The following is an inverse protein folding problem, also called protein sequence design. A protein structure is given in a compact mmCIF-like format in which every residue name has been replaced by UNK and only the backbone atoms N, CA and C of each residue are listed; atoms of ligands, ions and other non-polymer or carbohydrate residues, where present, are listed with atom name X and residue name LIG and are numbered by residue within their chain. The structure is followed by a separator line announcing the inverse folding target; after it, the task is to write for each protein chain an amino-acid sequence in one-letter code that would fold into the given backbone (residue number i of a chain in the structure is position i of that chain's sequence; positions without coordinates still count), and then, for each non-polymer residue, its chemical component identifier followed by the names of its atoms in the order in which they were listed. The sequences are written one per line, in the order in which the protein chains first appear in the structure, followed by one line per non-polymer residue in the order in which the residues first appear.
data_IF_311501012830
#
_entry.id   IF_311501012830
#
_cell.length_a   1.000
_cell.length_b   1.000
_cell.length_c   1.000
_cell.angle_alpha   90.00
_cell.angle_beta   90.00
_cell.angle_gamma   90.00
#
_symmetry.space_group_name_H-M   'P 1'
#
loop_
_entity.id
_entity.type
_entity.pdbx_description
1 polymer ?
#
# COMPACT_ATOMS: atom_id res chain seq x y z
N UNK A 1 -51.45 7.62 -20.93
CA UNK A 1 -50.74 6.18 -20.58
C UNK A 1 -48.95 6.13 -21.39
N UNK A 2 -48.94 6.63 -23.03
CA UNK A 2 -47.78 6.69 -23.59
C UNK A 2 -46.93 7.81 -23.26
N UNK A 3 -47.31 8.87 -22.67
CA UNK A 3 -46.61 9.72 -22.10
C UNK A 3 -45.68 9.06 -20.72
N UNK A 4 -46.59 8.69 -19.88
CA UNK A 4 -45.90 8.14 -18.57
C UNK A 4 -45.07 7.10 -18.54
N UNK A 5 -45.13 5.98 -19.67
CA UNK A 5 -44.36 5.42 -20.32
C UNK A 5 -43.44 6.08 -20.27
N UNK A 6 -42.96 6.62 -21.52
CA UNK A 6 -41.61 7.68 -21.52
C UNK A 6 -40.94 8.70 -20.40
N UNK A 7 -41.54 8.99 -19.71
CA UNK A 7 -40.92 9.72 -18.34
C UNK A 7 -40.34 8.49 -17.32
N UNK A 8 -40.90 7.04 -17.31
CA UNK A 8 -40.59 6.33 -16.59
C UNK A 8 -39.62 5.42 -17.50
N UNK A 9 -38.87 5.70 -18.41
CA UNK A 9 -38.35 4.99 -18.89
C UNK A 9 -36.98 5.99 -19.08
N UNK A 10 -36.67 7.00 -19.52
CA UNK A 10 -36.28 8.32 -18.76
C UNK A 10 -35.98 8.12 -17.61
N UNK A 11 -36.43 8.50 -16.56
CA UNK A 11 -36.09 7.94 -15.20
C UNK A 11 -35.17 6.57 -14.94
N UNK A 12 -35.44 5.89 -15.60
CA UNK A 12 -34.97 4.36 -15.53
C UNK A 12 -33.60 4.26 -16.00
N UNK A 13 -33.42 4.94 -16.92
CA UNK A 13 -31.73 4.86 -17.85
C UNK A 13 -31.03 6.33 -16.94
N UNK A 14 -31.99 6.99 -16.44
CA UNK A 14 -31.09 8.05 -15.36
C UNK A 14 -31.41 7.59 -14.25
N UNK A 15 -31.57 6.36 -13.50
CA UNK A 15 -31.01 5.80 -12.46
C UNK A 15 -30.05 4.48 -12.50
N UNK A 16 -30.22 4.10 -13.89
CA UNK A 16 -29.24 3.17 -14.44
C UNK A 16 -27.91 3.77 -14.55
N UNK A 17 -27.54 4.89 -15.21
CA UNK A 17 -26.27 5.78 -15.36
C UNK A 17 -26.01 6.36 -14.01
N UNK A 18 -26.52 6.78 -12.99
CA UNK A 18 -25.80 7.07 -11.80
C UNK A 18 -25.68 6.14 -10.94
N UNK A 19 -26.46 4.74 -11.05
CA UNK A 19 -26.09 3.21 -10.41
C UNK A 19 -24.83 3.30 -10.50
N UNK A 20 -24.52 2.86 -12.13
CA UNK A 20 -23.34 2.58 -12.95
C UNK A 20 -22.69 3.45 -12.78
N UNK A 21 -22.74 4.99 -12.44
CA UNK A 21 -21.55 6.19 -12.11
C UNK A 21 -20.85 5.90 -10.73
N UNK A 22 -21.65 5.30 -10.14
CA UNK A 22 -21.65 5.17 -8.49
C UNK A 22 -20.71 4.03 -8.37
N UNK A 23 -21.57 2.79 -8.90
CA UNK A 23 -20.84 1.15 -8.82
C UNK A 23 -19.42 1.73 -9.11
N UNK A 24 -18.71 2.27 -10.64
CA UNK A 24 -17.69 2.43 -11.07
C UNK A 24 -16.73 3.34 -10.54
N UNK A 25 -17.02 4.36 -9.39
CA UNK A 25 -16.18 5.50 -8.97
C UNK A 25 -15.97 4.54 -7.53
N UNK A 26 -16.98 4.17 -6.76
CA UNK A 26 -16.69 3.38 -5.40
C UNK A 26 -15.97 2.13 -5.81
N UNK A 27 -15.78 1.63 -6.61
CA UNK A 27 -15.82 0.18 -6.26
C UNK A 27 -14.07 -0.07 -5.92
N UNK A 28 -13.35 0.75 -6.19
CA UNK A 28 -11.87 0.14 -5.17
C UNK A 28 -12.11 1.00 -3.58
N UNK A 29 -12.83 1.71 -3.79
CA UNK A 29 -12.89 2.30 -2.04
C UNK A 29 -13.85 0.72 -1.17
N UNK A 30 -15.33 0.16 -2.08
CA UNK A 30 -15.24 -0.88 -1.51
C UNK A 30 -14.80 -2.32 -1.52
N UNK A 31 -13.84 -2.31 -2.76
CA UNK A 31 -12.91 -3.64 -2.42
C UNK A 31 -11.87 -3.00 -1.55
N UNK A 32 -11.55 -2.02 -1.18
CA UNK A 32 -10.52 -1.65 -0.36
C UNK A 32 -10.76 -2.06 1.09
N UNK A 33 -12.54 -1.55 1.05
CA UNK A 33 -13.05 -1.94 2.92
C UNK A 33 -12.78 -3.08 2.76
N UNK A 34 -13.38 -3.94 1.90
CA UNK A 34 -13.47 -5.93 2.10
C UNK A 34 -12.00 -6.58 2.31
N UNK A 35 -11.15 -6.31 1.51
CA UNK A 35 -9.52 -6.70 1.62
C UNK A 35 -9.16 -5.34 1.71
N UNK A 36 -7.92 -5.03 2.90
CA UNK A 36 -7.50 -4.19 2.73
C UNK A 36 -5.81 -4.88 2.81
N UNK A 37 -5.02 -4.19 1.81
CA UNK A 37 -3.74 -4.51 1.76
C UNK A 37 -2.87 -3.22 1.37
N UNK A 38 -1.82 -3.59 1.52
CA UNK A 38 -0.51 -2.65 1.51
C UNK A 38 0.20 -3.33 0.48
N UNK A 39 1.20 -2.63 -0.55
CA UNK A 39 2.17 -2.77 -1.25
C UNK A 39 3.50 -3.01 -0.07
N UNK A 40 4.23 -3.83 -0.47
CA UNK A 40 5.85 -3.66 0.52
C UNK A 40 6.74 -4.02 -0.97
N UNK A 41 7.83 -3.50 -0.47
CA UNK A 41 8.86 -3.07 -1.40
C UNK A 41 10.01 -4.25 -0.75
N UNK A 42 10.48 -5.09 -1.62
CA UNK A 42 12.23 -5.84 -0.75
C UNK A 42 13.01 -6.24 -1.68
N UNK A 43 14.29 -6.08 -1.35
CA UNK A 43 15.35 -5.79 -2.49
C UNK A 43 15.95 -7.21 -2.64
N UNK A 44 15.93 -8.53 -1.47
CA UNK A 44 16.04 -9.54 -1.28
C UNK A 44 15.25 -10.63 -0.57
N UNK A 45 15.57 -11.85 -1.03
CA UNK A 45 14.96 -13.04 -0.28
C UNK A 45 16.13 -13.88 0.16
N UNK A 46 16.61 -14.79 1.35
CA UNK A 46 17.04 -15.31 1.55
C UNK A 46 16.46 -16.59 2.69
N UNK A 47 17.04 -17.57 2.50
CA UNK A 47 16.80 -18.87 3.22
C UNK A 47 16.83 -18.94 4.93
N UNK A 48 17.41 -18.06 5.40
CA UNK A 48 17.94 -17.99 6.71
C UNK A 48 18.15 -16.17 7.56
N UNK A 49 17.78 -16.34 8.20
CA UNK A 49 17.95 -15.00 8.89
C UNK A 49 19.27 -14.27 9.03
N UNK A 50 20.21 -14.98 9.24
CA UNK A 50 21.52 -14.42 9.55
C UNK A 50 22.12 -14.20 8.30
N UNK A 51 21.81 -14.98 6.83
CA UNK A 51 22.12 -13.82 5.57
C UNK A 51 21.07 -12.93 5.40
N UNK A 52 20.25 -13.13 5.59
CA UNK A 52 18.95 -11.86 5.66
C UNK A 52 19.51 -10.31 6.23
N UNK A 53 19.92 -10.64 7.84
CA UNK A 53 20.54 -9.72 8.80
C UNK A 53 21.75 -9.22 8.09
N UNK A 54 22.92 -10.10 7.91
CA UNK A 54 24.17 -9.31 6.89
C UNK A 54 23.76 -8.49 5.54
N UNK A 55 22.84 -8.89 5.29
CA UNK A 55 22.57 -8.13 3.92
C UNK A 55 21.77 -6.80 4.10
N UNK A 56 21.08 -7.00 5.68
CA UNK A 56 20.25 -6.18 6.15
C UNK A 56 20.88 -4.08 5.78
N UNK A 57 22.14 -4.68 6.27
CA UNK A 57 23.37 -3.11 7.06
C UNK A 57 23.62 -2.65 6.16
N UNK A 58 23.55 -3.26 4.11
CA UNK A 58 23.49 -2.32 3.31
C UNK A 58 22.69 -1.34 2.75
N UNK A 59 21.33 -1.46 3.59
CA UNK A 59 20.18 -0.73 3.07
C UNK A 59 20.62 0.41 4.35
N UNK A 60 20.11 1.77 4.08
CA UNK A 60 20.09 2.34 5.30
C UNK A 60 18.65 2.68 6.50
N UNK A 61 17.66 1.98 5.41
CA UNK A 61 16.16 1.98 6.81
C UNK A 61 15.50 0.97 5.74
N UNK A 62 15.96 -0.31 6.92
CA UNK A 62 15.45 -2.21 5.93
C UNK A 62 14.65 -2.51 7.61
N UNK A 63 13.94 -3.26 6.96
CA UNK A 63 13.47 -4.87 8.76
C UNK A 63 13.31 -6.23 7.28
N UNK A 64 13.10 -6.73 8.34
CA UNK A 64 13.25 -8.33 8.28
C UNK A 64 12.06 -8.98 8.24
N UNK A 65 11.44 -9.79 7.17
CA UNK A 65 10.23 -10.25 7.02
C UNK A 65 9.88 -11.55 7.09
N UNK A 66 9.75 -12.29 7.76
CA UNK A 66 9.57 -13.52 7.71
C UNK A 66 8.11 -14.02 6.92
N UNK A 67 8.44 -14.86 6.02
CA UNK A 67 7.06 -15.06 5.77
C UNK A 67 7.63 -17.01 4.85
N UNK A 68 7.23 -18.20 5.90
CA UNK A 68 6.82 -19.10 5.38
C UNK A 68 8.84 -20.07 5.06
N UNK A 69 8.76 -19.42 6.25
CA UNK A 69 10.66 -20.05 6.22
C UNK A 69 11.82 -18.64 5.42
N UNK A 70 11.25 -17.83 4.69
CA UNK A 70 11.92 -17.25 3.92
C UNK A 70 11.92 -15.76 4.14
N UNK A 71 12.78 -15.69 4.31
CA UNK A 71 13.49 -14.03 5.12
C UNK A 71 13.35 -12.93 3.94
N UNK A 72 12.44 -12.15 3.90
CA UNK A 72 12.85 -10.65 2.79
C UNK A 72 12.97 -9.77 3.47
N UNK A 73 14.10 -8.62 3.07
CA UNK A 73 14.61 -7.61 3.77
C UNK A 73 13.67 -6.52 2.45
N UNK A 74 12.74 -5.84 3.25
CA UNK A 74 11.62 -4.64 3.16
C UNK A 74 12.17 -3.48 3.10
N UNK A 75 11.94 -2.63 2.62
CA UNK A 75 12.56 -1.49 2.76
C UNK A 75 11.50 -0.09 2.19
N UNK A 76 10.06 -0.63 1.97
CA UNK A 76 9.20 0.40 2.58
C UNK A 76 7.71 -0.36 2.65
N UNK A 77 6.72 0.26 3.11
CA UNK A 77 5.31 -0.42 2.73
C UNK A 77 4.37 0.90 2.70
N UNK A 78 3.57 0.90 1.73
CA UNK A 78 2.32 2.05 1.20
C UNK A 78 1.28 1.29 0.49
N UNK A 79 -0.07 1.95 1.10
CA UNK A 79 -1.03 1.89 0.33
C UNK A 79 -1.82 2.26 -1.00
N UNK A 80 -1.27 3.81 -0.90
CA UNK A 80 -1.48 4.64 -1.90
C UNK A 80 -0.49 4.53 -3.01
N UNK A 81 -1.44 4.23 -4.05
CA UNK A 81 -0.88 4.26 -5.27
C UNK A 81 -0.04 5.44 -6.05
N UNK A 82 -0.31 6.61 -5.51
CA UNK A 82 0.63 7.40 -5.89
C UNK A 82 2.24 7.42 -4.95
N UNK A 83 1.80 7.16 -3.84
CA UNK A 83 2.92 7.07 -2.77
C UNK A 83 3.97 5.77 -3.50
N UNK A 84 2.95 5.06 -3.99
CA UNK A 84 4.07 3.72 -4.51
C UNK A 84 4.62 4.03 -5.32
N UNK A 85 4.35 4.85 -6.82
CA UNK A 85 5.11 5.44 -7.48
C UNK A 85 6.10 6.12 -7.27
N UNK A 86 5.55 7.37 -6.29
CA UNK A 86 6.69 9.04 -5.57
C UNK A 86 8.12 7.59 -5.33
N UNK A 87 7.88 6.66 -4.02
CA UNK A 87 8.82 6.54 -3.46
C UNK A 87 9.42 5.08 -4.22
N UNK A 88 8.77 4.18 -5.55
CA UNK A 88 9.53 3.65 -6.60
C UNK A 88 10.28 4.41 -7.35
N UNK A 89 9.95 5.40 -7.33
CA UNK A 89 10.82 6.43 -8.63
C UNK A 89 12.39 6.96 -7.29
N UNK A 90 11.60 7.37 -6.29
CA UNK A 90 12.64 7.89 -5.25
C UNK A 90 14.27 6.71 -4.64
N UNK A 91 13.50 5.32 -4.55
CA UNK A 91 14.33 4.30 -4.21
C UNK A 91 14.94 3.46 -5.75
N UNK A 92 14.89 4.36 -7.34
CA UNK A 92 15.33 3.61 -8.59
C UNK A 92 16.64 4.71 -8.81
N UNK A 93 15.96 6.08 -8.04
CA UNK A 93 17.27 7.50 -8.53
C UNK A 93 18.34 7.14 -7.05
N UNK A 94 17.78 6.72 -5.83
CA UNK A 94 19.15 5.81 -4.98
C UNK A 94 19.64 4.93 -5.44
N UNK A 95 19.43 3.76 -6.57
CA UNK A 95 20.19 2.78 -7.09
C UNK A 95 20.39 1.93 -6.12
N UNK A 96 18.21 1.97 -5.88
CA UNK A 96 17.92 0.64 -5.34
C UNK A 96 17.29 -0.65 -6.17
N UNK A 97 17.57 -1.40 -6.39
CA UNK A 97 16.82 -2.52 -6.85
C UNK A 97 15.54 -2.94 -6.13
N UNK A 98 14.47 -3.02 -6.35
CA UNK A 98 13.72 -3.74 -5.71
C UNK A 98 12.30 -4.58 -6.68
N UNK A 99 11.69 -5.16 -5.79
CA UNK A 99 10.57 -6.07 -6.06
C UNK A 99 9.03 -5.53 -4.91
N UNK A 100 8.13 -5.77 -5.83
CA UNK A 100 7.20 -5.24 -4.99
C UNK A 100 6.07 -6.36 -4.72
N UNK A 101 5.21 -6.84 -3.70
CA UNK A 101 4.23 -7.19 -3.44
C UNK A 101 2.94 -6.87 -2.54
N UNK A 102 2.31 -7.45 -2.64
CA UNK A 102 0.69 -7.16 -1.83
C UNK A 102 0.68 -8.15 -0.61
N UNK A 103 0.42 -7.38 0.45
CA UNK A 103 0.38 -8.15 1.51
C UNK A 103 -1.25 -7.62 2.15
N UNK A 104 -2.08 -8.94 2.74
CA UNK A 104 -3.33 -8.05 3.32
C UNK A 104 -2.73 -7.86 4.93
N UNK A 105 -3.36 -6.70 5.47
CA UNK A 105 -3.37 -6.20 6.65
C UNK A 105 -4.94 -5.59 7.29
N UNK A 106 -4.57 -5.30 8.52
CA UNK A 106 -6.22 -4.44 8.95
C UNK A 106 -6.18 -3.24 8.40
N UNK A 107 -7.46 -2.84 8.63
CA UNK A 107 -7.52 -1.52 8.25
C UNK A 107 -7.10 -0.61 9.66
N UNK A 108 -6.84 -1.01 10.88
CA UNK A 108 -6.28 -0.46 11.84
C UNK A 108 -4.67 0.25 11.24
N UNK A 109 -3.79 -0.58 10.58
CA UNK A 109 -2.57 -0.36 10.46
C UNK A 109 -2.41 0.65 9.30
N UNK A 110 -3.25 0.66 8.47
CA UNK A 110 -3.91 1.41 7.24
C UNK A 110 -4.08 3.04 7.68
N UNK A 111 -5.07 2.76 8.07
CA UNK A 111 -5.38 4.39 9.48
C UNK A 111 -3.72 5.19 9.77
N UNK A 112 -3.18 4.05 10.21
CA UNK A 112 -1.48 4.41 11.16
C UNK A 112 -0.87 5.28 9.91
N UNK A 113 -0.62 3.86 9.03
CA UNK A 113 0.20 5.02 7.59
C UNK A 113 -0.43 5.98 6.75
N UNK A 114 -1.66 6.18 6.75
CA UNK A 114 -1.85 6.87 5.86
C UNK A 114 -1.56 8.15 6.48
N UNK A 115 -0.76 8.76 7.35
CA UNK A 115 -1.02 10.30 7.46
C UNK A 115 0.92 10.64 7.28
N UNK A 116 1.36 9.19 7.12
CA UNK A 116 3.03 9.33 6.90
C UNK A 116 3.06 9.36 5.30
N UNK A 117 2.12 8.44 4.79
CA UNK A 117 1.77 8.69 3.39
C UNK A 117 1.22 10.21 2.83
N UNK A 118 0.65 10.77 3.48
CA UNK A 118 0.02 12.16 3.40
C UNK A 118 1.43 13.05 2.92
N UNK A 119 2.13 12.76 4.29
CA UNK A 119 3.55 13.62 4.43
C UNK A 119 4.52 13.12 3.17
N UNK A 120 4.82 12.12 2.98
CA UNK A 120 5.39 12.34 1.42
C UNK A 120 4.92 12.46 0.63
N UNK A 121 3.72 12.64 0.37
CA UNK A 121 2.78 13.36 -1.15
C UNK A 121 3.45 15.04 -0.57
N UNK A 122 3.24 15.18 0.46
CA UNK A 122 3.37 17.28 0.81
C UNK A 122 4.58 17.48 1.06
N UNK A 123 5.71 16.54 1.41
CA UNK A 123 7.62 17.27 1.53
C UNK A 123 7.98 17.02 0.72
N UNK A 124 9.16 17.47 0.53
CA UNK A 124 10.74 17.59 -0.38
C UNK A 124 11.34 16.09 0.02
N UNK A 125 11.82 15.48 -1.24
CA UNK A 125 13.01 14.41 -0.85
C UNK A 125 13.10 14.11 0.08
N UNK A 126 14.00 15.51 0.80
CA UNK A 126 15.24 14.97 1.71
C UNK A 126 14.53 14.66 3.35
N UNK A 127 12.98 14.42 3.07
CA UNK A 127 12.16 13.98 4.28
C UNK A 127 11.86 12.69 3.92
N UNK A 128 11.79 11.93 2.81
CA UNK A 128 11.17 10.91 2.59
C UNK A 128 11.91 9.57 3.31
N UNK A 129 13.39 9.49 3.49
CA UNK A 129 13.64 8.41 4.12
C UNK A 129 13.07 8.68 5.47
N UNK A 130 13.18 9.64 5.99
CA UNK A 130 13.21 9.80 7.75
C UNK A 130 11.66 9.07 8.01
N UNK A 131 10.81 9.45 6.85
CA UNK A 131 9.01 9.23 7.00
C UNK A 131 9.03 7.88 6.40
N UNK A 132 9.90 7.28 5.47
CA UNK A 132 10.06 5.87 5.55
C UNK A 132 10.46 5.48 6.52
N UNK A 133 11.38 5.21 7.23
CA UNK A 133 11.80 4.85 8.62
C UNK A 133 10.54 4.83 9.15
N UNK A 134 9.62 5.61 9.68
CA UNK A 134 8.75 6.22 10.56
C UNK A 134 7.23 5.09 10.25
N UNK A 135 7.13 4.78 9.07
CA UNK A 135 6.18 3.87 8.27
C UNK A 135 6.97 2.46 8.69
N UNK A 136 8.27 2.48 8.48
CA UNK A 136 8.88 0.93 8.33
C UNK A 136 8.25 0.16 10.04
N UNK A 137 9.06 1.55 11.03
CA UNK A 137 8.99 1.06 12.47
C UNK A 137 7.30 0.48 12.81
N UNK A 138 5.93 1.41 12.10
CA UNK A 138 4.91 1.13 12.70
C UNK A 138 4.68 0.07 11.99
N UNK A 139 5.24 -0.62 10.86
CA UNK A 139 4.99 -1.88 10.21
C UNK A 139 5.48 -3.33 10.50
N UNK A 140 6.53 -2.83 11.07
CA UNK A 140 7.53 -4.03 12.11
C UNK A 140 6.58 -4.29 13.23
N UNK A 141 6.40 -3.17 14.11
CA UNK A 141 5.46 -2.99 15.25
C UNK A 141 4.06 -4.10 15.26
N UNK A 142 3.15 -3.86 13.70
CA UNK A 142 2.37 -4.49 13.03
C UNK A 142 2.34 -5.85 13.04
N UNK A 143 3.54 -6.40 12.47
CA UNK A 143 4.27 -7.76 12.37
C UNK A 143 4.51 -8.29 13.84
N UNK A 144 4.99 -8.01 14.48
CA UNK A 144 5.36 -8.60 15.79
C UNK A 144 3.77 -8.81 16.91
N UNK A 145 2.95 -7.76 16.90
CA UNK A 145 1.51 -8.11 17.27
C UNK A 145 0.81 -9.13 16.14
N UNK A 146 0.87 -9.51 15.14
CA UNK A 146 0.11 -10.50 14.41
C UNK A 146 0.78 -11.76 15.29
N UNK A 147 1.92 -11.94 15.72
CA UNK A 147 2.59 -13.10 16.21
C UNK A 147 2.15 -13.90 17.36
N UNK A 148 1.66 -12.72 18.02
CA UNK A 148 1.08 -13.26 19.61
C UNK A 148 -1.17 -13.53 19.48
#
# INVERSE_FOLDING_TARGET
MKENVKIFLIALILGMAIAFFLSFKFRDQVAFAINPKVTYFYTGSYNTLELAEKKKDTYPNSIIYEDSGIYKIIIGVYQDSSVIDLMSSYFKDQGISFYQEELKVDSTFLSEISNYELLIKSSDLGYYESINTSILNVFNEYLNKSVE
#
